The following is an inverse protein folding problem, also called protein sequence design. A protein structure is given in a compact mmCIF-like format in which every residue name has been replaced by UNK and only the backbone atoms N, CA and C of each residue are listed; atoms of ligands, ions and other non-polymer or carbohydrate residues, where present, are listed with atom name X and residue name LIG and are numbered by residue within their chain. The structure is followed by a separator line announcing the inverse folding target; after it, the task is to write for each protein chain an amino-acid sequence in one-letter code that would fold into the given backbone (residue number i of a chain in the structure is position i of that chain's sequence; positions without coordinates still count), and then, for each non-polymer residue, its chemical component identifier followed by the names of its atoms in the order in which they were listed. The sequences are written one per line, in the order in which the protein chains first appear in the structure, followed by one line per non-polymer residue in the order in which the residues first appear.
data_IF_548677307861
#
_entry.id   IF_548677307861
#
_cell.length_a   1.000
_cell.length_b   1.000
_cell.length_c   1.000
_cell.angle_alpha   90.00
_cell.angle_beta   90.00
_cell.angle_gamma   90.00
#
_symmetry.space_group_name_H-M   'P 1'
#
loop_
_entity.id
_entity.type
_entity.pdbx_description
1 polymer ?
#
# COMPACT_ATOMS: atom_id res chain seq x y z
N UNK A 1 -8.24 -13.59 -30.70
CA UNK A 1 -9.10 -13.18 -30.22
C UNK A 1 -9.17 -12.40 -28.78
N UNK A 2 -9.56 -11.41 -28.59
CA UNK A 2 -9.60 -10.71 -27.28
C UNK A 2 -10.69 -11.02 -26.64
N UNK A 3 -10.53 -11.75 -25.23
CA UNK A 3 -10.81 -11.53 -24.45
C UNK A 3 -11.83 -10.59 -23.97
N UNK A 4 -13.38 -10.82 -23.98
CA UNK A 4 -13.69 -9.51 -23.31
C UNK A 4 -13.81 -10.08 -21.69
N UNK A 5 -13.21 -9.14 -20.60
CA UNK A 5 -13.97 -10.01 -19.28
C UNK A 5 -15.11 -9.26 -19.06
N UNK A 6 -15.95 -10.25 -18.77
CA UNK A 6 -17.45 -10.19 -18.13
C UNK A 6 -17.21 -10.03 -17.03
N UNK A 7 -17.95 -9.06 -16.13
CA UNK A 7 -17.93 -9.05 -14.96
C UNK A 7 -18.19 -10.06 -14.21
N UNK A 8 -18.36 -11.57 -13.84
CA UNK A 8 -19.30 -12.50 -13.40
C UNK A 8 -18.03 -13.37 -12.56
N UNK A 9 -16.86 -13.31 -12.95
CA UNK A 9 -16.06 -14.49 -12.36
C UNK A 9 -15.35 -14.43 -11.28
N UNK A 10 -15.71 -15.00 -10.42
CA UNK A 10 -15.01 -15.35 -9.23
C UNK A 10 -13.73 -16.25 -9.39
N UNK A 11 -12.55 -15.88 -8.03
CA UNK A 11 -11.24 -16.49 -8.44
C UNK A 11 -10.53 -15.74 -9.64
N UNK A 12 -10.21 -14.65 -9.42
CA UNK A 12 -8.44 -14.00 -10.00
C UNK A 12 -7.87 -14.00 -8.41
N UNK A 13 -6.96 -15.17 -8.18
CA UNK A 13 -5.92 -15.68 -7.67
C UNK A 13 -5.16 -15.05 -7.31
N UNK A 14 -5.12 -14.40 -6.72
CA UNK A 14 -3.94 -13.41 -5.89
C UNK A 14 -3.12 -13.94 -4.96
N UNK A 15 -2.35 -14.82 -5.38
CA UNK A 15 -1.58 -15.56 -4.59
C UNK A 15 -0.18 -15.22 -3.97
N UNK A 16 0.33 -14.32 -5.06
CA UNK A 16 2.17 -13.56 -4.92
C UNK A 16 1.71 -13.01 -3.73
N UNK A 17 2.65 -12.91 -2.88
CA UNK A 17 2.96 -12.37 -1.37
C UNK A 17 3.94 -10.42 -2.36
N UNK A 18 2.97 -9.61 -1.32
CA UNK A 18 3.27 -8.09 -1.63
C UNK A 18 4.39 -7.60 -1.96
N UNK A 19 5.65 -8.27 -1.36
CA UNK A 19 6.98 -7.90 -1.74
C UNK A 19 7.94 -9.08 -2.02
N UNK A 20 8.50 -9.31 -3.28
CA UNK A 20 9.26 -9.97 -4.12
C UNK A 20 9.19 -11.43 -4.41
N UNK A 21 9.67 -11.41 -5.63
CA UNK A 21 9.39 -12.39 -6.76
C UNK A 21 9.04 -13.52 -6.89
N UNK A 22 8.02 -13.88 -7.35
CA UNK A 22 7.30 -15.42 -7.03
C UNK A 22 6.27 -15.30 -8.04
N UNK A 23 6.81 -16.09 -8.97
CA UNK A 23 5.66 -17.15 -10.14
C UNK A 23 4.95 -15.39 -10.92
N UNK A 24 5.38 -15.23 -12.62
CA UNK A 24 4.41 -14.47 -13.15
C UNK A 24 3.24 -15.42 -13.46
N UNK A 25 2.38 -14.82 -13.42
CA UNK A 25 0.82 -15.49 -13.68
C UNK A 25 0.97 -16.30 -15.12
N UNK A 26 0.85 -16.89 -15.29
CA UNK A 26 0.98 -17.94 -16.58
C UNK A 26 -0.45 -18.06 -16.51
N UNK A 27 -1.84 -17.21 -17.09
CA UNK A 27 -2.75 -17.24 -17.95
C UNK A 27 -3.31 -15.99 -17.99
N UNK A 28 -3.95 -15.43 -19.03
CA UNK A 28 -4.64 -14.54 -19.13
C UNK A 28 -5.21 -13.51 -18.69
N UNK A 29 -4.08 -12.56 -18.90
CA UNK A 29 -3.71 -10.84 -18.27
C UNK A 29 -5.18 -9.92 -18.78
N UNK A 30 -5.91 -10.04 -17.70
CA UNK A 30 -7.36 -9.24 -18.04
C UNK A 30 -6.45 -7.53 -17.60
N UNK A 31 -5.60 -7.13 -18.75
CA UNK A 31 -5.94 -5.66 -19.18
C UNK A 31 -7.20 -4.73 -18.84
N UNK A 32 -7.47 -3.84 -18.15
CA UNK A 32 -8.65 -3.51 -18.17
C UNK A 32 -8.74 -2.42 -19.20
N UNK A 33 -10.02 -2.35 -19.90
CA UNK A 33 -10.39 -1.82 -21.19
C UNK A 33 -10.59 -0.87 -20.99
N UNK A 34 -10.69 0.29 -19.68
CA UNK A 34 -11.69 1.35 -19.29
C UNK A 34 -11.16 1.79 -18.35
N UNK A 35 -11.05 3.37 -18.01
CA UNK A 35 -11.26 3.88 -16.56
C UNK A 35 -11.89 3.55 -15.70
N UNK A 36 -13.41 2.72 -16.25
CA UNK A 36 -13.94 2.49 -14.76
C UNK A 36 -13.60 0.83 -13.95
N UNK A 37 -13.02 0.02 -15.67
CA UNK A 37 -12.26 -1.01 -15.02
C UNK A 37 -11.21 -1.39 -14.26
N UNK A 38 -10.50 -0.20 -14.57
CA UNK A 38 -8.88 0.04 -13.05
C UNK A 38 -9.60 0.50 -12.16
N UNK A 39 -10.76 1.16 -11.94
CA UNK A 39 -11.17 2.03 -10.87
C UNK A 39 -11.96 0.30 -10.25
N UNK A 40 -12.20 -0.49 -10.97
CA UNK A 40 -13.20 -1.44 -10.31
C UNK A 40 -11.87 -2.63 -9.52
N UNK A 41 -11.26 -2.67 -10.85
CA UNK A 41 -9.71 -3.82 -10.23
C UNK A 41 -9.09 -3.27 -9.01
N UNK A 42 -8.76 -1.52 -8.74
CA UNK A 42 -8.18 -1.51 -7.38
C UNK A 42 -8.84 -2.04 -6.54
N UNK A 43 -10.11 -1.35 -6.51
CA UNK A 43 -11.49 -1.65 -5.51
C UNK A 43 -11.39 -2.84 -4.95
N UNK A 44 -11.61 -3.33 -5.73
CA UNK A 44 -11.72 -5.50 -5.83
C UNK A 44 -10.54 -5.72 -4.84
N UNK A 45 -8.91 -5.49 -5.53
CA UNK A 45 -7.93 -5.45 -5.14
C UNK A 45 -7.38 -5.53 -3.23
N UNK A 46 -8.30 -3.54 -3.33
CA UNK A 46 -8.17 -3.32 -1.34
C UNK A 46 -9.11 -4.20 -0.98
N UNK A 47 -10.43 -4.69 -1.31
CA UNK A 47 -11.09 -4.80 -0.71
C UNK A 47 -11.32 -6.37 -0.31
N UNK A 48 -10.39 -6.96 -1.38
CA UNK A 48 -10.00 -8.44 -0.91
C UNK A 48 -8.71 -8.61 0.02
N UNK A 49 -7.96 -7.28 0.33
CA UNK A 49 -7.13 -7.64 1.51
C UNK A 49 -8.06 -7.46 2.53
N UNK A 50 -8.91 -6.45 3.10
CA UNK A 50 -9.58 -6.64 4.37
C UNK A 50 -10.13 -7.89 4.57
N UNK A 51 -10.68 -8.87 3.87
CA UNK A 51 -11.18 -10.11 3.87
C UNK A 51 -10.07 -11.67 3.92
N UNK A 52 -8.63 -11.10 3.35
CA UNK A 52 -7.92 -12.35 3.97
C UNK A 52 -6.62 -11.75 5.17
N UNK A 53 -6.82 -13.05 6.26
CA UNK A 53 -6.46 -13.62 7.31
C UNK A 53 -4.54 -13.13 7.07
N UNK A 54 -3.94 -12.96 5.85
CA UNK A 54 -2.29 -13.41 5.80
C UNK A 54 -2.11 -12.02 5.95
N UNK A 55 -0.73 -12.46 6.81
CA UNK A 55 -0.14 -11.54 7.71
C UNK A 55 1.44 -10.52 6.67
N UNK A 56 0.78 -9.88 5.98
CA UNK A 56 1.80 -8.99 4.93
C UNK A 56 2.47 -8.23 5.01
N UNK A 57 1.42 -7.45 6.37
CA UNK A 57 1.61 -6.45 7.04
C UNK A 57 1.40 -6.28 8.08
N UNK A 58 1.79 -7.08 9.22
CA UNK A 58 1.95 -7.20 10.11
C UNK A 58 3.21 -6.37 10.95
N UNK A 59 3.65 -6.16 11.23
CA UNK A 59 4.55 -5.77 12.51
C UNK A 59 4.33 -5.26 13.66
N UNK A 60 4.25 -6.26 14.19
CA UNK A 60 3.57 -6.04 15.64
C UNK A 60 4.54 -5.51 16.56
N UNK A 61 5.39 -4.72 16.15
CA UNK A 61 6.52 -3.80 16.98
C UNK A 61 6.89 -3.10 15.56
N UNK A 62 6.47 -1.59 15.84
CA UNK A 62 6.17 -0.26 15.63
C UNK A 62 8.03 0.19 15.42
N UNK A 63 8.99 -0.66 16.20
CA UNK A 63 10.12 0.05 16.19
C UNK A 63 11.02 -0.98 14.96
N UNK A 64 10.34 -1.89 14.35
CA UNK A 64 10.74 -2.65 13.55
C UNK A 64 10.91 -2.17 12.11
N UNK A 65 10.12 -0.83 12.00
CA UNK A 65 9.26 0.16 10.66
C UNK A 65 10.57 0.78 10.23
N UNK A 66 11.62 0.96 11.03
CA UNK A 66 12.48 1.85 10.46
C UNK A 66 12.09 3.66 10.79
N UNK A 67 11.34 3.43 11.75
CA UNK A 67 11.23 5.32 12.47
C UNK A 67 11.93 5.33 13.91
N UNK A 68 12.14 6.36 14.20
CA UNK A 68 13.04 6.49 15.42
C UNK A 68 12.04 6.69 16.13
N UNK A 69 12.74 7.04 17.50
CA UNK A 69 11.66 7.48 19.04
C UNK A 69 11.20 8.73 18.79
N UNK A 70 12.25 9.69 17.94
CA UNK A 70 11.75 11.09 17.83
C UNK A 70 11.16 11.07 16.61
N UNK A 71 10.86 10.18 15.86
CA UNK A 71 9.60 10.46 14.60
C UNK A 71 8.68 9.64 15.49
N UNK A 72 8.32 8.75 16.36
CA UNK A 72 7.10 8.62 17.01
C UNK A 72 6.78 9.20 17.60
N UNK A 73 7.53 10.46 18.38
CA UNK A 73 6.95 11.42 18.84
C UNK A 73 6.60 12.41 18.64
N UNK A 74 7.25 13.18 17.15
CA UNK A 74 6.85 13.98 16.23
C UNK A 74 5.06 13.81 15.70
N UNK A 75 5.32 12.55 15.23
CA UNK A 75 4.37 11.85 14.47
C UNK A 75 2.94 12.01 15.39
N UNK A 76 3.29 11.74 16.89
CA UNK A 76 1.96 11.24 17.50
C UNK A 76 1.77 10.37 18.39
N UNK A 77 1.09 9.54 19.47
CA UNK A 77 1.23 8.24 20.01
C UNK A 77 -0.10 7.64 19.06
N UNK A 78 -0.71 8.24 18.26
CA UNK A 78 -1.85 7.49 18.10
C UNK A 78 -1.58 7.44 16.37
N UNK A 79 -0.62 7.86 15.70
CA UNK A 79 -0.33 8.19 14.09
C UNK A 79 0.25 6.82 14.12
N UNK A 80 1.06 6.05 14.38
CA UNK A 80 1.92 4.70 13.90
C UNK A 80 0.62 3.32 14.76
N UNK A 81 0.00 2.45 14.09
CA UNK A 81 -0.72 1.61 14.02
C UNK A 81 0.27 0.49 14.30
N UNK A 82 1.68 0.21 13.65
CA UNK A 82 2.12 -0.39 13.32
C UNK A 82 1.97 -1.26 12.12
N UNK A 83 1.03 -1.05 11.40
CA UNK A 83 0.81 -1.33 10.08
C UNK A 83 1.65 -1.16 9.21
N UNK A 84 2.61 -1.87 8.49
CA UNK A 84 3.44 -1.39 7.10
C UNK A 84 4.89 -2.12 7.81
N UNK A 85 5.65 -2.21 6.24
CA UNK A 85 7.17 -2.76 5.76
C UNK A 85 8.22 -1.75 6.12
N UNK A 86 8.40 -1.05 6.53
CA UNK A 86 8.94 0.36 6.62
C UNK A 86 8.53 1.77 6.23
N UNK A 87 10.15 2.68 6.60
CA UNK A 87 9.98 4.50 6.29
C UNK A 87 10.35 4.76 5.22
N UNK A 88 9.32 5.23 4.67
CA UNK A 88 9.45 5.73 3.15
C UNK A 88 9.91 7.17 2.98
N UNK A 89 9.66 7.70 4.26
CA UNK A 89 10.35 9.15 4.55
C UNK A 89 12.06 8.71 4.70
N UNK A 90 12.53 8.04 5.65
CA UNK A 90 13.82 7.91 5.36
C UNK A 90 15.05 7.88 4.12
N UNK A 91 13.93 7.72 3.21
CA UNK A 91 15.25 7.38 1.69
C UNK A 91 14.63 8.42 0.79
N UNK A 92 13.16 9.03 0.81
CA UNK A 92 12.79 10.14 0.37
C UNK A 92 13.62 11.64 0.04
N UNK A 93 13.73 12.02 -1.38
CA UNK A 93 14.72 13.09 -1.25
C UNK A 93 13.46 14.48 -1.45
N UNK A 94 12.96 14.69 -0.06
CA UNK A 94 11.61 15.68 -0.22
C UNK A 94 12.19 16.90 0.48
N UNK A 95 11.44 18.00 -0.66
CA UNK A 95 12.29 19.27 -0.16
C UNK A 95 10.77 20.24 -0.16
N UNK A 96 11.17 21.19 0.94
CA UNK A 96 10.49 22.59 1.10
C UNK A 96 9.53 22.92 -0.21
N UNK A 97 8.24 22.95 0.37
CA UNK A 97 7.07 23.45 -1.08
C UNK A 97 6.71 22.53 -1.86
N UNK A 98 7.19 21.16 -1.57
CA UNK A 98 6.56 19.77 -2.31
C UNK A 98 5.11 19.47 -2.20
N UNK A 99 4.48 18.70 -2.85
CA UNK A 99 3.11 18.48 -2.26
C UNK A 99 3.13 16.39 -2.32
N UNK A 100 3.17 15.93 -1.60
CA UNK A 100 3.28 14.45 -1.71
C UNK A 100 1.62 13.81 -1.22
N UNK A 101 1.99 12.94 -1.99
CA UNK A 101 0.63 11.82 -1.75
C UNK A 101 0.79 10.96 -1.26
N UNK A 102 0.15 10.21 0.02
CA UNK A 102 0.60 8.81 0.76
C UNK A 102 -0.79 8.28 0.59
N UNK A 103 -0.59 6.93 -0.32
CA UNK A 103 -1.14 6.08 -0.39
C UNK A 103 -1.41 5.03 -0.03
N UNK A 104 -2.25 5.32 1.27
CA UNK A 104 -1.92 4.02 2.44
C UNK A 104 -1.82 4.57 3.58
N UNK A 105 -1.98 6.10 4.47
CA UNK A 105 -1.86 6.77 5.52
C UNK A 105 -1.94 5.79 6.88
N UNK A 106 -3.22 5.07 6.71
CA UNK A 106 -3.27 4.35 8.26
C UNK A 106 -3.49 5.57 9.26
N UNK A 107 -3.27 5.76 10.87
CA UNK A 107 -2.89 6.48 10.72
C UNK A 107 -2.52 7.87 10.77
N UNK A 108 -1.52 7.81 10.08
CA UNK A 108 -0.61 8.80 9.16
C UNK A 108 0.87 9.34 9.44
N UNK A 109 1.37 8.54 9.91
CA UNK A 109 2.89 8.58 10.77
C UNK A 109 3.48 9.20 9.54
N UNK A 110 3.61 8.79 8.03
CA UNK A 110 3.90 9.22 7.05
C UNK A 110 3.74 10.52 6.53
N UNK A 111 2.15 11.05 6.67
CA UNK A 111 2.21 12.25 6.60
C UNK A 111 2.59 13.38 7.55
N UNK A 112 3.00 13.01 8.63
CA UNK A 112 2.84 13.80 9.61
C UNK A 112 4.44 14.12 9.79
N UNK A 113 5.32 13.15 9.42
CA UNK A 113 6.39 13.27 9.77
C UNK A 113 7.09 13.92 7.93
N UNK A 114 6.27 13.48 7.00
CA UNK A 114 6.60 14.63 5.50
C UNK A 114 6.32 15.86 5.81
N UNK A 115 4.64 16.28 6.55
CA UNK A 115 4.87 17.49 6.90
C UNK A 115 5.66 18.40 7.49
N UNK A 116 6.79 18.07 8.21
CA UNK A 116 7.65 18.84 9.01
C UNK A 116 8.76 19.25 7.79
N UNK A 117 8.79 18.41 6.74
CA UNK A 117 9.91 18.07 5.51
C UNK A 117 9.70 19.24 4.59
N UNK A 118 8.62 19.30 4.26
CA UNK A 118 7.82 20.12 3.13
C UNK A 118 7.84 21.48 3.53
N UNK A 119 7.58 21.94 4.76
CA UNK A 119 7.21 23.57 4.97
C UNK A 119 5.97 23.69 5.44
#
# INVERSE_FOLDING_TARGET
SNGICVPGGDDVDITGGCCGPSSSPSSSSCIPSSREDVLQLVAKSYANRLKKTESCCVSVDSTMNGYTAEDLLKAGADANLGLGCGNPISFANIQEGETLVDLGSGAGIDCFLASDKVG
#
